data_IF_677902557425
#
_entry.id   IF_677902557425
#
_cell.length_a   1.000
_cell.length_b   1.000
_cell.length_c   1.000
_cell.angle_alpha   90.00
_cell.angle_beta   90.00
_cell.angle_gamma   90.00
#
_symmetry.space_group_name_H-M   'P 1'
#
loop_
_entity.id
_entity.type
_entity.pdbx_description
1 polymer ?
#
# COMPACT_ATOMS: atom_id res chain seq x y z
N UNK A 1 24.29 -27.62 12.50
CA UNK A 1 23.68 -26.90 12.23
C UNK A 1 23.67 -26.01 11.95
N UNK A 2 23.24 -26.36 12.28
CA UNK A 2 22.29 -25.78 11.60
C UNK A 2 22.66 -24.33 12.11
N UNK A 3 22.86 -24.11 12.40
CA UNK A 3 23.03 -22.89 12.67
C UNK A 3 23.44 -22.31 11.90
N UNK A 4 24.00 -22.91 11.01
CA UNK A 4 24.33 -21.82 10.40
C UNK A 4 23.52 -21.42 8.70
N UNK A 5 22.08 -21.77 9.29
CA UNK A 5 21.36 -21.02 8.75
C UNK A 5 20.56 -20.02 8.86
N UNK A 6 21.11 -18.93 8.18
CA UNK A 6 20.41 -17.03 8.39
C UNK A 6 19.21 -17.85 9.01
N UNK A 7 19.14 -16.48 9.97
CA UNK A 7 17.47 -16.60 10.58
C UNK A 7 16.86 -15.54 9.47
N UNK A 8 16.03 -16.33 8.61
CA UNK A 8 15.54 -15.78 7.67
C UNK A 8 14.37 -15.21 8.35
N UNK A 9 14.41 -13.54 8.48
CA UNK A 9 13.70 -12.42 8.93
C UNK A 9 12.16 -12.39 7.55
N UNK A 10 11.39 -12.54 7.55
CA UNK A 10 10.65 -12.80 6.54
C UNK A 10 10.52 -10.93 6.13
N UNK A 11 10.55 -10.76 5.60
CA UNK A 11 10.35 -8.82 4.91
C UNK A 11 9.08 -8.56 4.86
N UNK A 12 8.84 -7.49 5.30
CA UNK A 12 7.29 -7.28 5.72
C UNK A 12 6.69 -6.95 3.99
N UNK A 13 5.34 -7.43 3.72
CA UNK A 13 4.89 -7.36 2.76
C UNK A 13 4.07 -6.16 2.42
N UNK A 14 4.48 -5.39 1.20
CA UNK A 14 4.20 -3.95 0.96
C UNK A 14 2.90 -4.29 -0.55
N UNK A 15 1.57 -4.60 -0.45
CA UNK A 15 0.61 -4.54 -1.25
C UNK A 15 0.67 -3.30 -2.09
N UNK A 16 0.36 -3.31 -3.30
CA UNK A 16 -0.40 -2.43 -3.88
C UNK A 16 -1.62 -2.45 -4.88
N UNK A 17 -2.70 -2.14 -4.85
CA UNK A 17 -3.86 -2.10 -5.55
C UNK A 17 -4.01 -0.57 -6.22
N UNK A 18 -3.94 -0.64 -7.32
CA UNK A 18 -3.74 0.03 -8.67
C UNK A 18 -4.56 -0.54 -10.02
N UNK A 19 -5.74 0.24 -10.22
CA UNK A 19 -5.90 -0.28 -11.85
C UNK A 19 -5.28 0.32 -13.30
N UNK A 20 -4.08 1.08 -12.61
CA UNK A 20 -3.03 1.34 -13.70
C UNK A 20 -1.91 0.18 -13.86
N UNK A 21 -2.00 -0.66 -15.22
CA UNK A 21 -1.29 -1.60 -15.25
C UNK A 21 0.35 -0.98 -14.89
N UNK A 22 0.47 -0.02 -15.47
CA UNK A 22 2.10 0.52 -15.58
C UNK A 22 2.82 0.45 -13.94
N UNK A 23 1.98 1.24 -13.17
CA UNK A 23 1.94 1.08 -11.77
C UNK A 23 2.36 -0.21 -10.95
N UNK A 24 1.43 -1.63 -11.21
CA UNK A 24 0.79 -2.47 -10.92
C UNK A 24 2.80 -2.98 -11.14
N UNK A 25 3.16 -3.04 -12.40
CA UNK A 25 4.71 -3.24 -12.66
C UNK A 25 5.51 -2.75 -12.26
N UNK A 26 6.03 -1.02 -12.21
CA UNK A 26 7.34 -0.46 -11.72
C UNK A 26 7.20 -0.28 -10.09
N UNK A 27 5.55 -0.11 -9.26
CA UNK A 27 6.17 0.02 -7.59
C UNK A 27 6.14 -1.30 -7.00
N UNK A 28 5.99 -2.94 -7.21
CA UNK A 28 6.11 -4.26 -6.84
C UNK A 28 7.77 -4.17 -6.70
N UNK A 29 8.53 -3.82 -8.13
CA UNK A 29 9.97 -3.89 -8.14
C UNK A 29 10.85 -2.73 -7.81
N UNK A 30 10.16 -1.20 -7.57
CA UNK A 30 10.72 -0.44 -6.59
C UNK A 30 10.26 -0.91 -5.00
N UNK A 31 9.39 -1.65 -4.73
CA UNK A 31 9.27 -1.72 -3.28
C UNK A 31 10.76 -3.11 -2.42
N UNK A 32 10.46 -3.51 -3.83
CA UNK A 32 11.71 -5.01 -3.37
C UNK A 32 13.07 -4.37 -3.81
N UNK A 33 13.78 -3.19 -4.48
CA UNK A 33 14.75 -2.89 -4.41
C UNK A 33 15.02 -2.15 -3.08
N UNK A 34 14.25 -1.89 -2.27
CA UNK A 34 13.86 -1.01 -0.96
C UNK A 34 13.61 -2.43 -0.05
N UNK A 35 14.00 -3.28 -0.11
CA UNK A 35 14.28 -4.61 0.61
C UNK A 35 12.87 -5.80 1.38
N UNK A 36 11.59 -5.21 0.53
CA UNK A 36 10.80 -5.54 0.66
C UNK A 36 9.92 -6.00 0.11
N UNK A 37 8.59 -7.38 1.09
CA UNK A 37 8.12 -7.72 -0.32
C UNK A 37 7.16 -7.23 -0.86
N UNK A 38 6.51 -7.83 -1.85
CA UNK A 38 5.27 -6.86 -3.05
C UNK A 38 4.67 -8.01 -3.56
N UNK A 39 3.14 -7.46 -3.68
CA UNK A 39 2.34 -8.01 -4.24
C UNK A 39 1.24 -7.25 -5.15
N UNK A 40 1.05 -6.96 -6.36
CA UNK A 40 0.12 -6.23 -6.89
C UNK A 40 -1.52 -6.79 -7.49
N UNK A 41 -2.37 -5.77 -7.10
CA UNK A 41 -3.92 -6.04 -7.76
C UNK A 41 -4.19 -5.02 -8.52
N UNK A 42 -5.32 -5.71 -8.89
CA UNK A 42 -5.74 -4.65 -10.26
C UNK A 42 -7.09 -4.16 -9.54
N UNK A 43 -7.54 -4.53 -8.24
CA UNK A 43 -8.33 -4.09 -7.79
C UNK A 43 -8.84 -4.17 -6.26
N UNK A 44 -9.28 -3.52 -5.64
CA UNK A 44 -9.59 -3.83 -3.77
C UNK A 44 -10.45 -5.24 -3.80
N UNK A 45 -11.02 -5.65 -4.67
CA UNK A 45 -12.13 -7.03 -4.78
C UNK A 45 -11.17 -8.00 -4.38
N UNK A 46 -10.14 -7.56 -5.36
CA UNK A 46 -9.00 -8.74 -6.01
C UNK A 46 -7.92 -9.06 -4.56
N UNK A 47 -8.19 -7.78 -4.07
CA UNK A 47 -6.81 -7.92 -2.79
C UNK A 47 -7.42 -8.72 -1.58
N UNK A 48 -9.12 -7.99 -1.28
CA UNK A 48 -9.73 -8.93 -0.60
C UNK A 48 -9.69 -10.08 0.06
N UNK A 49 -9.93 -10.65 -1.85
CA UNK A 49 -10.22 -12.03 -1.71
C UNK A 49 -8.49 -12.87 -1.92
N UNK A 50 -7.60 -12.30 -2.15
CA UNK A 50 -6.14 -12.66 -2.14
C UNK A 50 -6.06 -13.61 -0.13
N UNK A 51 -4.79 -14.21 -0.72
CA UNK A 51 -4.34 -15.16 0.94
C UNK A 51 -3.41 -14.06 1.41
N UNK A 52 -2.97 -13.13 0.56
CA UNK A 52 -1.93 -11.80 1.26
C UNK A 52 -2.24 -10.77 2.08
N UNK A 53 -3.77 -10.86 2.56
CA UNK A 53 -4.37 -9.65 2.96
C UNK A 53 -4.25 -9.45 4.10
N UNK A 54 -4.30 -11.09 4.68
CA UNK A 54 -3.56 -11.29 6.36
C UNK A 54 -2.12 -10.82 6.59
N UNK A 55 -1.39 -11.42 5.69
CA UNK A 55 0.02 -10.91 5.57
C UNK A 55 0.58 -9.42 4.80
N UNK A 56 -0.41 -8.63 4.71
CA UNK A 56 -0.22 -7.06 4.42
C UNK A 56 0.47 -6.06 5.34
N UNK A 57 1.59 -5.71 5.33
CA UNK A 57 1.70 -4.99 6.44
C UNK A 57 1.73 -3.23 6.74
N UNK A 58 1.24 -3.08 4.98
CA UNK A 58 1.48 -1.82 4.41
C UNK A 58 0.59 -1.91 2.84
N UNK A 59 -0.30 -0.73 2.64
CA UNK A 59 -1.19 -1.14 1.62
C UNK A 59 -0.97 0.02 0.92
N UNK A 60 -0.76 0.04 -0.57
CA UNK A 60 -0.06 1.46 -1.40
C UNK A 60 -1.58 1.30 -2.34
N UNK A 61 -2.37 2.44 -2.37
CA UNK A 61 -3.60 2.22 -2.30
C UNK A 61 -4.00 3.42 -3.47
N UNK A 62 -4.50 3.12 -4.69
CA UNK A 62 -5.31 4.49 -5.47
C UNK A 62 -6.31 4.88 -4.89
N UNK A 63 -6.81 5.95 -5.46
CA UNK A 63 -7.90 6.63 -4.46
C UNK A 63 -8.75 6.42 -5.38
N UNK A 64 -9.13 6.24 -7.10
CA UNK A 64 -9.85 6.58 -7.65
C UNK A 64 -9.82 5.65 -8.57
N UNK A 65 -10.74 4.27 -8.52
CA UNK A 65 -10.90 3.35 -9.41
C UNK A 65 -12.26 2.66 -9.88
N UNK A 66 -12.20 3.12 -10.95
CA UNK A 66 -14.09 3.73 -11.44
C UNK A 66 -14.41 2.36 -11.56
N UNK A 67 -13.80 1.25 -11.92
CA UNK A 67 -14.64 -0.22 -12.20
C UNK A 67 -14.70 -1.01 -10.68
N UNK A 68 -14.03 -0.44 -9.96
CA UNK A 68 -14.42 -1.39 -8.42
C UNK A 68 -14.40 -0.62 -7.50
N UNK A 69 -14.22 -1.19 -6.30
CA UNK A 69 -14.18 -0.46 -5.01
C UNK A 69 -13.16 0.53 -4.67
N UNK A 70 -13.29 1.96 -4.53
CA UNK A 70 -12.13 3.05 -4.88
C UNK A 70 -11.56 2.72 -3.24
N UNK A 71 -10.68 3.76 -3.50
CA UNK A 71 -9.45 3.96 -2.03
C UNK A 71 -10.48 3.78 -0.81
N UNK A 72 -11.17 4.87 -0.57
CA UNK A 72 -12.04 4.97 0.61
C UNK A 72 -12.54 4.59 1.21
N UNK A 73 -13.37 3.80 -0.01
CA UNK A 73 -14.22 2.44 0.27
C UNK A 73 -13.30 0.92 0.86
N UNK A 74 -12.16 0.62 0.18
CA UNK A 74 -11.70 -0.49 0.65
C UNK A 74 -10.70 0.18 2.22
N UNK A 75 -10.50 1.11 2.43
CA UNK A 75 -10.12 1.94 3.46
C UNK A 75 -11.41 1.29 4.63
N UNK A 76 -12.34 1.90 4.00
CA UNK A 76 -13.79 1.43 5.25
C UNK A 76 -13.87 0.00 5.59
N UNK A 77 -13.63 -0.57 4.40
CA UNK A 77 -13.56 -2.14 4.67
C UNK A 77 -13.14 -2.48 5.35
N UNK A 78 -11.56 -2.23 5.32
CA UNK A 78 -11.03 -2.92 6.13
C UNK A 78 -10.71 -2.27 7.50
N UNK A 79 -11.13 -1.20 7.84
CA UNK A 79 -11.73 -1.16 9.42
C UNK A 79 -12.91 -1.82 10.08
N UNK A 80 -13.48 -1.59 9.04
CA UNK A 80 -15.18 -2.58 9.40
C UNK A 80 -14.91 -3.79 9.48
N UNK A 81 -13.41 -5.04 9.02
CA UNK A 81 -12.78 -5.54 9.26
C UNK A 81 -12.11 -6.15 10.66
N UNK A 82 -11.73 -4.66 11.12
CA UNK A 82 -10.50 -4.51 12.55
C UNK A 82 -9.18 -4.72 11.75
N UNK A 83 -9.14 -4.58 10.60
CA UNK A 83 -7.53 -4.79 9.61
C UNK A 83 -6.78 -3.30 9.69
N UNK A 84 -6.18 -3.27 10.75
CA UNK A 84 -5.30 -2.15 10.90
C UNK A 84 -4.60 -2.14 10.06
N UNK A 85 -4.07 -1.81 8.88
CA UNK A 85 -3.33 -2.16 7.78
C UNK A 85 -2.93 -0.62 7.28
N UNK A 86 -1.60 -0.43 7.37
CA UNK A 86 -1.44 1.17 7.41
C UNK A 86 -1.49 1.46 5.51
N UNK A 87 -1.96 2.48 5.60
CA UNK A 87 -2.12 3.07 4.16
C UNK A 87 -1.31 4.36 3.05
N UNK A 88 -1.05 4.07 2.31
CA UNK A 88 -0.28 5.15 1.51
C UNK A 88 -1.40 5.58 0.30
N UNK A 89 -2.29 6.32 0.38
CA UNK A 89 -2.34 6.46 -0.81
C UNK A 89 -2.05 7.30 -2.03
N UNK A 90 -2.09 7.24 -3.49
CA UNK A 90 -1.65 7.47 -4.65
C UNK A 90 -2.95 8.36 -5.37
N UNK A 91 -2.89 9.55 -5.66
CA UNK A 91 -3.86 10.13 -6.58
C UNK A 91 -3.67 10.58 -7.60
N UNK A 92 -4.20 11.41 -8.72
CA UNK A 92 -3.62 12.02 -9.65
C UNK A 92 -4.29 13.24 -10.47
N UNK A 93 -4.91 13.48 -8.74
CA UNK A 93 -5.37 15.08 -8.62
C UNK A 93 -4.85 15.06 -6.97
N UNK A 94 -4.20 16.28 -7.44
CA UNK A 94 -3.38 17.24 -6.21
C UNK A 94 -5.14 17.83 -5.13
N UNK A 95 -5.96 17.71 -4.70
CA UNK A 95 -6.88 18.50 -4.19
C UNK A 95 -6.18 17.92 -2.11
N UNK A 96 -6.20 18.96 -1.87
CA UNK A 96 -5.97 19.30 -0.46
C UNK A 96 -6.97 18.61 0.21
N UNK A 97 -7.97 19.30 0.04
CA UNK A 97 -9.45 18.74 0.80
C UNK A 97 -9.50 17.43 0.84
N UNK A 98 -9.18 15.94 -0.36
CA UNK A 98 -9.04 14.99 -0.41
C UNK A 98 -8.29 14.64 0.48
N UNK A 99 -6.90 14.95 0.48
CA UNK A 99 -5.73 14.41 0.84
C UNK A 99 -5.90 14.65 2.51
N UNK A 100 -6.31 15.58 3.00
CA UNK A 100 -6.94 15.97 4.56
C UNK A 100 -7.60 15.22 4.95
N UNK A 101 -8.79 15.07 4.30
CA UNK A 101 -9.55 13.98 4.80
C UNK A 101 -9.52 12.32 4.53
N UNK A 102 -8.53 12.13 3.97
CA UNK A 102 -8.06 10.68 4.37
C UNK A 102 -6.85 10.44 5.19
N UNK A 103 -6.55 11.42 5.38
CA UNK A 103 -5.38 11.31 6.71
C UNK A 103 -5.91 11.62 7.90
N UNK A 104 -6.75 12.49 8.09
CA UNK A 104 -7.66 12.61 9.12
C UNK A 104 -8.73 11.16 9.30
N UNK A 105 -8.70 10.19 8.43
CA UNK A 105 -9.16 9.00 8.09
C UNK A 105 -8.47 7.87 8.46
N UNK A 106 -7.12 8.54 8.67
CA UNK A 106 -6.27 7.06 9.31
C UNK A 106 -4.72 7.05 8.23
N UNK A 107 -5.18 7.74 6.90
CA UNK A 107 -4.30 7.15 6.37
C UNK A 107 -2.60 7.62 6.76
N UNK A 108 -1.73 7.05 6.10
CA UNK A 108 -0.52 7.27 6.62
C UNK A 108 -0.13 8.77 5.59
N UNK A 109 -0.37 8.52 4.33
CA UNK A 109 0.32 9.68 3.68
C UNK A 109 -0.41 9.38 2.25
N UNK A 110 -0.86 10.51 1.96
CA UNK A 110 -1.42 10.76 -0.25
C UNK A 110 -0.01 11.41 -0.94
N UNK A 111 0.24 10.57 -1.57
CA UNK A 111 1.14 11.18 -2.70
C UNK A 111 0.13 11.49 -4.16
N UNK A 112 1.10 12.37 -4.42
CA UNK A 112 0.40 13.16 -5.72
C UNK A 112 1.15 11.76 -6.91
N UNK A 113 0.79 11.79 -8.07
CA UNK A 113 1.23 11.44 -9.03
C UNK A 113 1.38 12.23 -10.12
N UNK A 114 2.44 13.17 -10.49
CA UNK A 114 3.90 11.74 -10.45
C UNK A 114 4.70 12.12 -9.11
N UNK A 115 4.98 11.09 -8.74
CA UNK A 115 5.87 11.38 -7.20
C UNK A 115 7.20 10.30 -7.33
N UNK A 116 8.33 10.83 -6.68
CA UNK A 116 9.44 10.71 -6.49
C UNK A 116 9.27 9.55 -5.96
N UNK A 117 10.33 8.42 -5.88
CA UNK A 117 10.70 7.08 -5.46
C UNK A 117 11.41 7.50 -4.11
N UNK A 118 11.96 8.75 -3.83
CA UNK A 118 12.24 9.00 -2.50
C UNK A 118 10.74 9.37 -1.70
N UNK A 119 9.80 9.95 -1.73
CA UNK A 119 8.47 9.83 -1.45
C UNK A 119 7.77 8.78 -0.80
N UNK A 120 8.29 8.24 -1.70
CA UNK A 120 7.53 6.73 -1.42
C UNK A 120 7.98 5.58 -0.56
N UNK A 121 9.49 6.10 -0.70
CA UNK A 121 10.32 4.91 0.06
C UNK A 121 10.26 5.53 1.43
N UNK A 122 10.15 7.04 1.96
CA UNK A 122 9.55 7.75 3.06
C UNK A 122 8.23 6.89 3.61
N UNK A 123 7.44 7.07 2.90
CA UNK A 123 5.88 6.89 3.02
C UNK A 123 5.93 5.32 3.74
N UNK A 124 6.36 4.72 3.11
CA UNK A 124 6.44 3.40 3.34
C UNK A 124 7.20 2.94 4.73
N UNK A 125 7.95 3.23 4.85
CA UNK A 125 9.53 3.38 5.93
C UNK A 125 8.07 3.57 7.53
N UNK A 126 7.54 5.29 6.90
CA UNK A 126 6.96 5.69 8.10
C UNK A 126 5.58 4.65 8.55
N UNK A 127 5.32 3.57 7.39
CA UNK A 127 4.23 2.79 7.43
C UNK A 127 4.53 1.65 8.65
N UNK A 128 5.73 0.91 8.06
CA UNK A 128 6.40 0.10 8.44
C UNK A 128 7.38 -0.09 9.84
N UNK A 129 7.72 1.12 10.20
CA UNK A 129 8.44 1.79 11.06
C UNK A 129 8.04 2.82 12.41
N UNK A 130 6.55 2.98 12.54
CA UNK A 130 6.44 4.12 12.93
C UNK A 130 6.62 3.87 14.91
N UNK A 131 7.14 5.40 15.28
CA UNK A 131 7.93 5.86 16.32
C UNK A 131 7.19 5.44 17.33
#
# INVERSE_FOLDING_TARGET
MGRDQPVMIPRPLVSVVDDDESLRESLPDLVREFGYSAQAFSSAEAFLASDYLDQTRCLILDVSMPQSMSGPDLQRELSRRRREIPIIFITAQGDETIRLHLLDQGAIECLIKPFSDTALLEAVRSALHPK
#
